data_IF_712770344892
#
_entry.id   IF_712770344892
#
_cell.length_a   1.000
_cell.length_b   1.000
_cell.length_c   1.000
_cell.angle_alpha   90.00
_cell.angle_beta   90.00
_cell.angle_gamma   90.00
#
_symmetry.space_group_name_H-M   'P 1'
#
loop_
_entity.id
_entity.type
_entity.pdbx_description
1 polymer ?
#
# COMPACT_ATOMS: atom_id res chain seq x y z
N UNK A 1 3.22 -7.69 -32.70
CA UNK A 1 2.79 -7.58 -31.47
C UNK A 1 3.81 -7.35 -30.66
N UNK A 2 3.98 -6.29 -29.41
CA UNK A 2 4.63 -6.59 -28.49
C UNK A 2 4.04 -7.80 -27.30
N UNK A 3 5.47 -8.14 -25.82
CA UNK A 3 4.92 -9.31 -25.41
C UNK A 3 3.74 -8.04 -24.63
N UNK A 4 2.45 -8.59 -24.10
CA UNK A 4 1.22 -8.35 -23.70
C UNK A 4 2.03 -7.78 -22.15
N UNK A 5 1.45 -6.48 -21.76
CA UNK A 5 1.57 -5.69 -20.74
C UNK A 5 1.42 -6.07 -19.31
N UNK A 6 1.19 -7.14 -19.12
CA UNK A 6 1.10 -8.30 -18.27
C UNK A 6 2.08 -8.82 -17.91
N UNK A 7 3.22 -8.78 -18.64
CA UNK A 7 4.85 -9.53 -18.31
C UNK A 7 5.91 -8.37 -17.99
N UNK A 8 5.55 -7.57 -17.22
CA UNK A 8 6.51 -6.73 -16.48
C UNK A 8 7.22 -6.82 -15.41
N UNK A 9 8.34 -7.37 -15.47
CA UNK A 9 8.92 -7.95 -13.99
C UNK A 9 8.64 -6.84 -13.39
N UNK A 10 8.86 -5.30 -13.56
CA UNK A 10 8.96 -4.32 -12.97
C UNK A 10 7.07 -3.62 -12.12
N UNK A 11 6.45 -4.88 -12.67
CA UNK A 11 5.02 -4.63 -11.75
C UNK A 11 4.49 -5.84 -10.76
N UNK A 12 3.93 -4.78 -10.04
CA UNK A 12 3.70 -5.65 -9.11
C UNK A 12 2.15 -5.13 -8.84
N UNK A 13 1.36 -6.33 -7.93
CA UNK A 13 -0.24 -5.96 -7.83
C UNK A 13 -0.49 -6.06 -7.04
N UNK A 14 -1.16 -5.24 -5.95
CA UNK A 14 -1.70 -4.86 -4.28
C UNK A 14 -2.77 -4.82 -4.40
N UNK A 15 -3.11 -5.21 -3.09
CA UNK A 15 -4.82 -5.17 -2.50
C UNK A 15 -4.61 -5.16 -1.04
N UNK A 16 -5.88 -5.06 -0.73
CA UNK A 16 -6.00 -4.68 0.83
C UNK A 16 -7.47 -4.43 1.08
N UNK A 17 -7.16 -5.49 2.31
CA UNK A 17 -8.61 -5.49 3.13
C UNK A 17 -8.17 -4.93 4.18
N UNK A 18 -9.94 -4.49 4.65
CA UNK A 18 -9.37 -3.43 5.82
C UNK A 18 -11.21 -3.38 6.71
N UNK A 19 -10.31 -2.67 7.76
CA UNK A 19 -11.98 -2.62 8.99
C UNK A 19 -12.92 -1.99 8.10
N UNK A 20 -12.40 -1.30 6.89
CA UNK A 20 -14.06 0.02 6.75
C UNK A 20 -13.54 0.96 5.57
N UNK A 21 -13.85 1.59 5.10
CA UNK A 21 -13.68 2.51 4.09
C UNK A 21 -12.41 3.02 4.56
N UNK A 22 -12.59 4.07 5.87
CA UNK A 22 -11.85 4.75 6.53
C UNK A 22 -10.72 4.09 7.59
N UNK A 23 -10.74 2.48 7.80
CA UNK A 23 -10.82 1.57 8.71
C UNK A 23 -9.00 1.27 8.35
N UNK A 24 -8.04 0.44 9.36
CA UNK A 24 -7.08 -0.17 8.98
C UNK A 24 -7.01 -1.09 8.23
N UNK A 25 -5.56 -1.59 7.54
CA UNK A 25 -5.63 -2.72 7.25
C UNK A 25 -5.65 -3.98 7.93
N UNK A 26 -6.34 -5.08 7.72
CA UNK A 26 -6.64 -6.37 7.95
C UNK A 26 -6.35 -7.40 7.18
N UNK A 27 -5.56 -7.18 5.62
CA UNK A 27 -4.65 -7.87 5.15
C UNK A 27 -3.95 -7.08 4.36
N UNK A 28 -2.81 -7.06 3.97
CA UNK A 28 -2.25 -7.00 2.67
C UNK A 28 -1.24 -8.09 1.71
N UNK A 29 -1.73 -8.06 0.35
CA UNK A 29 -1.28 -9.18 -0.50
C UNK A 29 -0.26 -7.87 -1.59
N UNK A 30 0.76 -8.72 -2.13
CA UNK A 30 1.50 -7.80 -3.24
C UNK A 30 1.71 -9.26 -4.37
N UNK A 31 1.39 -9.15 -5.28
CA UNK A 31 2.22 -10.16 -5.82
C UNK A 31 2.78 -10.00 -7.75
N UNK A 32 3.61 -10.14 -8.09
CA UNK A 32 4.25 -9.95 -9.20
C UNK A 32 3.65 -10.10 -10.15
N UNK A 33 3.88 -9.48 -11.46
CA UNK A 33 3.06 -9.65 -12.89
C UNK A 33 2.98 -10.78 -13.01
N UNK A 34 3.65 -11.67 -13.03
CA UNK A 34 3.79 -13.45 -13.29
C UNK A 34 2.77 -14.27 -11.98
N UNK A 35 2.21 -14.02 -11.38
CA UNK A 35 1.61 -14.21 -10.28
C UNK A 35 2.32 -14.92 -9.16
N UNK A 36 3.46 -14.55 -8.87
CA UNK A 36 3.93 -15.23 -8.12
C UNK A 36 3.79 -14.40 -6.65
N UNK A 37 3.64 -14.88 -5.46
CA UNK A 37 3.25 -14.11 -4.39
C UNK A 37 4.63 -13.39 -3.59
N UNK A 38 4.89 -11.99 -3.39
CA UNK A 38 5.82 -11.45 -2.66
C UNK A 38 5.99 -11.37 -1.52
N UNK A 39 4.43 -10.83 -0.57
CA UNK A 39 3.40 -10.77 0.42
C UNK A 39 2.07 -10.92 0.19
N UNK A 40 2.07 -11.65 1.25
CA UNK A 40 0.27 -12.38 1.45
C UNK A 40 0.26 -12.31 3.56
N UNK A 41 -0.17 -11.52 4.12
CA UNK A 41 0.05 -11.53 5.33
C UNK A 41 -1.42 -10.57 5.98
N UNK A 42 -2.12 -11.61 6.91
CA UNK A 42 -3.08 -10.84 7.87
C UNK A 42 -2.30 -10.13 8.64
N UNK A 43 -3.40 -9.27 9.39
CA UNK A 43 -2.51 -8.15 10.01
C UNK A 43 -3.92 -7.95 10.95
N UNK A 44 -2.93 -8.15 12.24
CA UNK A 44 -3.86 -7.26 13.45
C UNK A 44 -4.22 -5.71 13.53
N UNK A 45 -5.23 -5.42 13.38
CA UNK A 45 -6.05 -3.71 12.79
C UNK A 45 -5.47 -3.21 14.42
N UNK A 46 -5.29 -3.33 15.43
CA UNK A 46 -5.63 -2.70 16.66
C UNK A 46 -6.88 -2.10 17.08
N UNK A 47 -7.89 -2.78 16.15
CA UNK A 47 -9.28 -2.76 16.83
C UNK A 47 -10.20 -3.54 16.16
N UNK A 48 -11.12 -3.65 16.60
CA UNK A 48 -12.24 -4.38 16.44
C UNK A 48 -13.25 -4.86 14.55
N UNK A 49 -13.02 -5.36 14.12
CA UNK A 49 -13.11 -5.87 12.84
C UNK A 49 -14.74 -5.74 12.78
N UNK A 50 -15.37 -4.67 12.00
CA UNK A 50 -16.94 -4.88 11.84
C UNK A 50 -17.35 -5.65 11.15
N UNK A 51 -18.76 -6.14 11.50
CA UNK A 51 -19.14 -7.22 10.71
C UNK A 51 -19.56 -7.35 9.24
N UNK A 52 -19.95 -6.01 8.93
CA UNK A 52 -20.32 -5.44 7.86
C UNK A 52 -18.89 -5.68 6.83
N UNK A 53 -17.95 -5.58 7.31
CA UNK A 53 -16.36 -5.46 7.07
C UNK A 53 -16.15 -7.40 6.38
N UNK A 54 -16.17 -7.81 7.51
CA UNK A 54 -16.22 -9.38 8.19
C UNK A 54 -17.55 -9.95 6.61
N UNK A 55 -18.35 -9.69 5.98
CA UNK A 55 -19.43 -9.89 5.57
C UNK A 55 -18.85 -10.03 3.79
N UNK A 56 -17.43 -8.84 3.82
CA UNK A 56 -17.11 -8.52 2.25
C UNK A 56 -16.22 -9.18 2.01
N UNK A 57 -15.11 -9.48 3.03
CA UNK A 57 -14.38 -10.33 2.95
C UNK A 57 -13.68 -11.53 3.74
N UNK A 58 -14.38 -12.07 4.52
CA UNK A 58 -14.54 -13.10 5.40
C UNK A 58 -13.22 -13.10 6.54
N UNK A 59 -12.39 -11.70 6.67
CA UNK A 59 -12.00 -12.20 8.21
C UNK A 59 -12.22 -11.77 9.06
N UNK A 60 -12.43 -13.08 9.98
CA UNK A 60 -12.52 -12.30 11.40
C UNK A 60 -11.88 -11.67 12.13
N UNK A 61 -12.31 -10.91 13.58
CA UNK A 61 -10.86 -10.60 14.97
C UNK A 61 -10.53 -12.08 15.73
N UNK A 62 -11.09 -13.00 15.11
CA UNK A 62 -10.52 -14.37 15.72
C UNK A 62 -9.39 -15.22 14.67
N UNK A 63 -8.97 -14.72 12.83
CA UNK A 63 -8.58 -14.82 12.13
C UNK A 63 -7.17 -13.67 12.42
N UNK A 64 -7.24 -12.92 13.31
CA UNK A 64 -6.18 -11.95 13.15
C UNK A 64 -5.86 -11.53 14.45
N UNK A 65 -6.00 -12.65 15.30
CA UNK A 65 -5.73 -12.44 16.90
C UNK A 65 -4.03 -12.65 17.04
N UNK A 66 -3.65 -13.50 16.42
CA UNK A 66 -1.82 -13.51 16.85
C UNK A 66 -1.58 -13.08 15.12
N UNK A 67 -2.16 -12.24 14.49
CA UNK A 67 -1.06 -11.85 13.04
C UNK A 67 -0.45 -10.58 13.82
N UNK A 68 0.48 -10.49 13.30
CA UNK A 68 1.54 -9.40 13.26
C UNK A 68 0.63 -7.86 12.75
N UNK A 69 1.03 -7.25 13.93
CA UNK A 69 0.90 -5.50 13.67
C UNK A 69 1.41 -4.76 12.28
N UNK A 70 0.69 -3.85 11.67
CA UNK A 70 1.27 -3.35 10.41
C UNK A 70 3.09 -2.80 10.94
N UNK A 71 3.35 -2.02 11.78
CA UNK A 71 4.25 -1.97 12.53
C UNK A 71 5.74 -2.91 11.84
N UNK A 72 5.31 -4.11 12.49
CA UNK A 72 6.13 -5.43 11.65
C UNK A 72 6.57 -5.85 10.50
N UNK A 73 5.55 -5.33 9.33
CA UNK A 73 6.00 -5.70 8.21
C UNK A 73 5.92 -4.78 7.27
N UNK A 74 6.30 -3.51 7.95
CA UNK A 74 6.14 -1.99 7.25
C UNK A 74 7.80 -2.30 5.93
N UNK A 75 8.48 -2.86 6.75
CA UNK A 75 10.34 -2.90 6.09
C UNK A 75 10.07 -3.77 4.81
N UNK A 76 9.05 -5.14 4.97
CA UNK A 76 9.08 -6.03 3.73
C UNK A 76 8.03 -5.42 2.89
N UNK A 77 6.92 -4.95 3.11
CA UNK A 77 6.28 -4.22 2.29
C UNK A 77 7.03 -3.11 1.63
N UNK A 78 7.41 -2.00 1.92
CA UNK A 78 8.48 -1.08 1.41
C UNK A 78 9.89 -2.28 0.20
N UNK A 79 10.30 -3.00 1.17
CA UNK A 79 11.13 -3.73 0.17
C UNK A 79 10.69 -4.71 -1.50
N UNK A 80 9.27 -5.04 -0.83
CA UNK A 80 8.63 -5.58 -2.25
C UNK A 80 8.02 -4.60 -3.17
N UNK A 81 7.88 -3.07 -2.48
CA UNK A 81 7.33 -1.90 -3.36
C UNK A 81 8.26 -1.06 -3.87
N UNK A 82 9.72 -1.30 -3.82
CA UNK A 82 10.60 -0.47 -3.98
C UNK A 82 10.85 -0.59 -5.91
N UNK A 83 10.94 0.20 -6.47
CA UNK A 83 11.22 0.76 -7.58
C UNK A 83 10.41 -0.34 -8.54
N UNK A 84 8.88 -0.19 -8.10
CA UNK A 84 7.78 -1.57 -8.64
C UNK A 84 6.92 -0.52 -9.01
N UNK A 85 6.23 -0.65 -10.25
CA UNK A 85 4.89 -0.20 -10.33
C UNK A 85 3.85 -0.68 -9.99
N UNK A 86 3.22 -0.28 -9.05
CA UNK A 86 1.76 -0.50 -8.00
C UNK A 86 0.94 -0.52 -9.10
N UNK A 87 0.19 -1.58 -9.37
CA UNK A 87 -1.32 -2.01 -10.01
C UNK A 87 -1.39 -2.25 -8.63
N UNK A 88 -3.25 -1.35 -9.20
CA UNK A 88 -4.13 -2.17 -7.60
C UNK A 88 -5.68 -1.09 -8.59
N UNK A 89 -6.88 -2.02 -8.00
CA UNK A 89 -7.89 -2.01 -9.08
C UNK A 89 -8.22 -0.56 -8.24
N UNK A 90 -8.41 0.15 -7.30
CA UNK A 90 -8.95 1.24 -6.63
C UNK A 90 -7.73 2.30 -5.47
N UNK A 91 -6.64 2.89 -6.63
CA UNK A 91 -5.67 3.37 -6.40
C UNK A 91 -5.90 4.31 -4.68
N UNK A 92 -7.09 4.99 -5.52
CA UNK A 92 -7.20 6.16 -4.12
C UNK A 92 -7.39 5.51 -2.76
N UNK A 93 -8.21 4.22 -2.70
CA UNK A 93 -8.57 3.51 -1.74
C UNK A 93 -7.10 2.96 -1.04
N UNK A 94 -6.44 2.10 -1.69
CA UNK A 94 -5.34 1.23 -1.10
C UNK A 94 -4.35 2.46 -0.85
N UNK A 95 -4.53 3.08 -1.25
CA UNK A 95 -3.01 4.66 -1.06
C UNK A 95 -3.41 5.64 0.50
N UNK A 96 -4.92 5.33 0.22
CA UNK A 96 -5.04 6.40 1.58
C UNK A 96 -5.34 5.39 3.02
N UNK A 97 -5.54 3.84 2.71
CA UNK A 97 -4.47 2.69 3.43
C UNK A 97 -3.57 3.02 4.38
N UNK A 98 -2.67 2.91 3.26
CA UNK A 98 -1.38 3.26 3.28
C UNK A 98 -0.87 3.92 4.08
N UNK A 99 -1.39 5.15 3.84
CA UNK A 99 -1.08 6.35 4.52
C UNK A 99 -1.47 6.77 5.54
N UNK A 100 -2.47 5.91 6.23
CA UNK A 100 -3.38 5.76 7.46
C UNK A 100 -2.40 4.80 8.63
N UNK A 101 -2.31 3.52 8.10
CA UNK A 101 -0.76 2.86 8.45
C UNK A 101 0.54 3.45 8.89
N UNK A 102 1.05 4.20 7.89
CA UNK A 102 1.93 4.99 8.35
C UNK A 102 1.75 6.48 8.97
N UNK A 103 0.15 6.76 9.32
CA UNK A 103 0.39 8.14 10.00
C UNK A 103 0.52 7.38 11.96
N UNK A 104 -0.40 5.94 11.37
CA UNK A 104 -0.84 5.61 12.90
C UNK A 104 1.02 4.46 13.62
N UNK A 105 1.78 4.33 12.08
CA UNK A 105 3.18 4.22 12.53
C UNK A 105 3.86 5.59 13.33
N UNK A 106 3.84 6.84 12.52
CA UNK A 106 4.34 7.28 12.94
C UNK A 106 4.77 7.95 14.46
N UNK A 107 3.00 8.04 14.54
CA UNK A 107 3.04 8.36 16.70
C UNK A 107 3.73 7.42 17.25
N UNK A 108 4.10 5.92 16.65
CA UNK A 108 4.57 5.14 17.64
C UNK A 108 6.10 5.35 18.00
N UNK A 109 6.99 5.53 17.06
CA UNK A 109 8.70 6.68 16.68
C UNK A 109 9.06 7.77 16.84
N UNK A 110 7.83 8.43 17.00
CA UNK A 110 8.10 10.26 16.85
C UNK A 110 9.42 10.64 15.99
N UNK A 111 9.88 11.22 16.00
CA UNK A 111 10.85 12.39 15.07
C UNK A 111 11.50 11.49 14.41
N UNK A 112 12.00 9.99 14.73
CA UNK A 112 13.11 9.57 14.49
C UNK A 112 13.05 8.16 14.17
N UNK A 113 13.08 7.15 12.81
CA UNK A 113 13.37 6.06 12.45
C UNK A 113 14.76 5.79 11.95
N UNK A 114 14.60 4.08 12.57
CA UNK A 114 15.88 3.45 12.29
C UNK A 114 16.78 3.21 10.72
N UNK A 115 15.76 3.53 9.86
CA UNK A 115 15.88 3.40 8.21
C UNK A 115 15.44 4.73 7.86
N UNK A 116 14.83 5.83 8.30
CA UNK A 116 14.47 6.81 7.67
C UNK A 116 15.15 8.46 8.30
N UNK A 117 15.80 8.21 9.38
CA UNK A 117 16.59 9.40 9.79
C UNK A 117 15.19 10.05 10.87
N UNK A 118 15.13 11.50 11.22
CA UNK A 118 14.56 12.42 11.54
C UNK A 118 13.64 12.89 10.75
N UNK A 119 12.47 13.01 11.04
CA UNK A 119 10.92 13.52 10.78
C UNK A 119 10.75 14.90 11.03
N UNK A 120 10.74 15.94 10.36
CA UNK A 120 10.87 17.01 11.28
C UNK A 120 9.53 17.92 10.92
N UNK A 121 8.85 18.57 11.89
CA UNK A 121 7.66 19.06 12.32
C UNK A 121 7.32 20.55 11.51
N UNK A 122 7.24 21.02 10.19
CA UNK A 122 7.55 22.26 9.66
C UNK A 122 7.05 21.91 8.03
N UNK A 123 5.71 22.71 7.37
CA UNK A 123 5.57 23.34 6.71
C UNK A 123 5.39 22.63 5.11
N UNK A 124 4.23 22.73 4.22
CA UNK A 124 3.98 22.35 3.81
C UNK A 124 3.73 22.50 2.20
N UNK A 125 4.83 24.20 1.90
CA UNK A 125 5.22 24.85 0.86
C UNK A 125 6.90 25.24 0.12
N UNK A 126 7.92 24.75 0.87
CA UNK A 126 8.87 25.30 0.50
C UNK A 126 10.32 24.33 1.44
N UNK A 127 10.19 22.53 0.84
CA UNK A 127 11.27 22.23 0.52
C UNK A 127 11.31 20.80 -0.44
N UNK A 128 12.37 21.01 -0.98
CA UNK A 128 11.88 19.77 -1.65
C UNK A 128 13.19 18.71 -1.09
N UNK A 129 12.57 17.67 -1.14
CA UNK A 129 13.66 16.58 -0.95
C UNK A 129 13.73 16.35 1.21
N UNK A 130 12.49 15.44 1.65
CA UNK A 130 12.70 14.61 2.57
C UNK A 130 11.37 14.04 3.58
N UNK A 131 10.89 13.86 2.36
CA UNK A 131 9.30 12.74 2.88
C UNK A 131 9.91 11.45 1.83
N UNK A 132 11.32 11.15 1.39
CA UNK A 132 10.97 10.41 0.24
C UNK A 132 10.99 8.73 0.02
N UNK A 133 10.53 8.45 1.66
CA UNK A 133 10.80 6.99 1.41
C UNK A 133 9.17 6.67 2.25
N UNK A 134 8.98 7.38 3.20
CA UNK A 134 7.75 7.34 4.01
C UNK A 134 6.75 7.56 2.69
N UNK A 135 6.46 8.71 2.36
CA UNK A 135 5.67 9.11 1.13
C UNK A 135 6.93 9.13 -0.10
N UNK A 136 7.85 8.06 -0.34
CA UNK A 136 8.02 7.70 -1.24
C UNK A 136 7.49 6.92 -2.09
N UNK A 137 5.84 7.00 -1.53
CA UNK A 137 4.69 5.88 -1.86
C UNK A 137 4.08 7.42 -2.97
N UNK A 138 4.99 8.22 -2.67
CA UNK A 138 4.12 9.57 -3.19
C UNK A 138 4.79 10.59 -3.96
N UNK A 139 6.29 10.81 -3.68
CA UNK A 139 6.37 11.82 -4.57
C UNK A 139 7.55 11.54 -5.09
N UNK A 140 8.79 12.01 -6.79
CA UNK A 140 9.40 12.03 -7.55
C UNK A 140 10.46 10.47 -7.95
N UNK A 141 10.06 9.47 -7.37
CA UNK A 141 10.75 8.20 -7.46
C UNK A 141 9.57 7.25 -7.71
N UNK A 142 8.28 8.07 -7.42
CA UNK A 142 6.81 7.18 -7.17
C UNK A 142 6.44 6.39 -8.12
N UNK A 143 6.69 4.92 -7.88
CA UNK A 143 5.60 4.27 -8.52
C UNK A 143 4.38 4.73 -9.32
N UNK A 144 4.79 4.56 -10.62
CA UNK A 144 3.66 4.77 -12.06
C UNK A 144 2.66 4.01 -11.18
N UNK A 145 1.57 4.69 -10.46
CA UNK A 145 -0.19 4.20 -9.98
C UNK A 145 -1.00 4.73 -11.10
N UNK A 146 -1.48 3.26 -12.45
CA UNK A 146 -1.94 3.51 -13.26
C UNK A 146 -3.24 3.32 -12.98
N UNK A 147 -4.08 4.02 -12.55
CA UNK A 147 -5.62 4.37 -12.53
C UNK A 147 -6.39 4.86 -14.04
N UNK A 148 -6.56 3.77 -14.50
CA UNK A 148 -7.67 3.30 -15.56
C UNK A 148 -6.21 4.09 -16.86
N UNK A 149 -6.16 2.71 -18.13
CA UNK A 149 -5.51 3.14 -19.31
C UNK A 149 -7.02 3.88 -19.70
N UNK A 150 -6.65 4.81 -20.41
CA UNK A 150 -7.91 5.84 -21.16
C UNK A 150 -7.70 4.68 -22.52
N UNK A 151 -8.27 4.06 -23.33
CA UNK A 151 -8.27 3.60 -24.46
C UNK A 151 -8.11 4.68 -25.75
N UNK A 152 -7.66 4.76 -26.35
CA UNK A 152 -8.24 6.20 -27.24
C UNK A 152 -8.98 6.14 -28.29
N UNK A 153 -10.01 7.10 -28.23
CA UNK A 153 -10.95 7.17 -29.04
C UNK A 153 -10.80 6.79 -30.54
N UNK A 154 -9.91 6.31 -31.32
CA UNK A 154 -9.32 6.53 -32.56
C UNK A 154 -9.64 4.59 -33.21
N UNK A 155 -10.22 4.24 -32.46
CA UNK A 155 -10.67 2.82 -33.34
C UNK A 155 -12.37 2.09 -33.12
N UNK A 156 -12.86 3.83 -33.50
CA UNK A 156 -14.09 3.14 -34.41
C UNK A 156 -13.92 3.84 -35.96
N UNK A 157 -13.73 2.61 -36.48
CA UNK A 157 -13.98 2.09 -38.15
C UNK A 157 -15.41 1.92 -37.91
#
# INVERSE_FOLDING_TARGET
>A
MGPGRVADPEMVILDSETTGLDGYAVQIAVLSAAGGVLLDTLLHPQESIPVEATVIHGITDADVADAPVFTAIVDRLATVLRNKRVVVYNAAFDAAVLRRELERYAEWWGDWHPYWGKTTPGNPSTAGTTLSAAAGLCCSACTRWQTRARVPRSARR
#
